data_IF_764064170538
#
_entry.id   IF_764064170538
#
_cell.length_a   1.000
_cell.length_b   1.000
_cell.length_c   1.000
_cell.angle_alpha   90.00
_cell.angle_beta   90.00
_cell.angle_gamma   90.00
#
_symmetry.space_group_name_H-M   'P 1'
#
loop_
_entity.id
_entity.type
_entity.pdbx_description
1 polymer ?
#
# COMPACT_ATOMS: atom_id res chain seq x y z
N UNK A 1 2.40 -0.18 -9.47
CA UNK A 1 0.81 0.12 -10.37
C UNK A 1 1.20 -1.13 -11.19
N UNK A 2 0.20 -2.41 -11.05
CA UNK A 2 -0.60 -2.85 -11.92
C UNK A 2 -1.69 -2.77 -12.82
N UNK A 3 -1.47 -1.64 -13.93
CA UNK A 3 -2.82 -1.48 -14.79
C UNK A 3 -3.52 -1.95 -15.57
N UNK A 4 -2.55 -3.48 -15.41
CA UNK A 4 -3.51 -4.66 -16.32
C UNK A 4 -4.11 -5.70 -15.89
N UNK A 5 -3.86 -5.65 -14.29
CA UNK A 5 -4.78 -6.36 -13.55
C UNK A 5 -6.41 -5.63 -13.75
N UNK A 6 -7.60 -6.20 -13.99
CA UNK A 6 -8.85 -5.54 -14.27
C UNK A 6 -9.52 -5.16 -12.84
N UNK A 7 -10.22 -4.62 -13.32
CA UNK A 7 -11.23 -3.42 -12.56
C UNK A 7 -11.85 -4.89 -11.12
N UNK A 8 -12.41 -6.17 -11.35
CA UNK A 8 -12.86 -7.26 -10.64
C UNK A 8 -11.34 -7.88 -9.85
N UNK A 9 -10.08 -7.29 -9.99
CA UNK A 9 -9.22 -8.09 -9.74
C UNK A 9 -8.92 -9.58 -10.20
N UNK A 10 -7.99 -10.59 -10.06
CA UNK A 10 -7.77 -11.55 -10.31
C UNK A 10 -7.80 -12.73 -8.89
N UNK A 11 -8.40 -13.99 -9.25
CA UNK A 11 -7.46 -14.64 -8.17
C UNK A 11 -6.60 -14.98 -7.75
N UNK A 12 -5.85 -15.08 -6.72
CA UNK A 12 -4.67 -15.61 -6.08
C UNK A 12 -3.96 -16.71 -6.93
N UNK A 13 -4.58 -17.46 -6.58
CA UNK A 13 -4.42 -18.93 -7.31
C UNK A 13 -4.06 -18.74 -8.68
N UNK A 14 -5.26 -18.18 -9.72
CA UNK A 14 -4.99 -17.84 -11.13
C UNK A 14 -3.43 -17.38 -11.30
N UNK A 15 -3.41 -15.83 -10.69
CA UNK A 15 -2.09 -15.14 -11.01
C UNK A 15 -0.91 -15.66 -10.51
N UNK A 16 -0.76 -16.49 -9.02
CA UNK A 16 0.35 -17.27 -8.82
C UNK A 16 -0.15 -18.70 -8.81
N UNK A 17 -0.05 -19.41 -9.83
CA UNK A 17 -0.13 -20.68 -9.77
C UNK A 17 0.44 -21.80 -8.86
N UNK A 18 1.70 -21.82 -8.55
CA UNK A 18 3.55 -22.51 -8.23
C UNK A 18 3.13 -21.52 -6.89
N UNK A 19 2.55 -20.51 -6.48
CA UNK A 19 2.05 -20.37 -4.90
C UNK A 19 1.29 -21.14 -3.81
N UNK A 20 1.40 -21.65 -2.98
CA UNK A 20 0.29 -22.51 -2.04
C UNK A 20 0.15 -20.89 -1.64
N UNK A 21 -1.24 -20.04 -1.11
CA UNK A 21 -1.78 -18.97 -0.69
C UNK A 21 -2.11 -19.10 1.11
N UNK A 22 -2.26 -20.54 0.94
CA UNK A 22 -2.32 -20.66 2.27
C UNK A 22 -1.40 -20.48 3.34
N UNK A 23 -0.39 -21.41 2.77
CA UNK A 23 1.23 -21.10 3.15
C UNK A 23 1.90 -19.90 3.10
N UNK A 24 1.41 -18.96 2.06
CA UNK A 24 1.79 -17.74 2.14
C UNK A 24 1.07 -17.12 2.78
N UNK A 25 0.14 -16.53 3.10
CA UNK A 25 -0.95 -15.89 4.14
C UNK A 25 -0.56 -16.37 5.15
N UNK A 26 -0.45 -17.43 5.67
CA UNK A 26 -0.14 -18.21 6.83
C UNK A 26 1.34 -17.25 7.23
N UNK A 27 2.38 -17.96 6.32
CA UNK A 27 3.57 -16.87 6.71
C UNK A 27 3.80 -15.75 6.96
N UNK A 28 3.08 -14.76 6.10
CA UNK A 28 2.99 -13.31 6.18
C UNK A 28 2.30 -13.30 7.72
N UNK A 29 1.12 -13.74 7.98
CA UNK A 29 0.54 -13.52 9.25
C UNK A 29 1.14 -13.57 10.71
N UNK A 30 2.00 -14.43 10.22
CA UNK A 30 3.30 -15.18 11.44
C UNK A 30 4.45 -13.89 11.38
N UNK A 31 4.71 -13.38 10.71
CA UNK A 31 5.48 -12.17 10.40
C UNK A 31 4.73 -10.54 10.74
N UNK A 32 3.15 -10.50 10.54
CA UNK A 32 2.99 -9.25 11.25
C UNK A 32 2.37 -9.74 12.83
N UNK A 33 2.37 -10.35 13.34
CA UNK A 33 1.82 -10.73 14.24
C UNK A 33 2.58 -10.35 15.88
N UNK A 34 4.29 -10.01 15.45
CA UNK A 34 4.91 -9.61 16.59
C UNK A 34 5.02 -8.06 16.34
N UNK A 35 4.28 -7.75 15.00
CA UNK A 35 4.16 -6.10 14.94
C UNK A 35 2.54 -5.63 15.25
N UNK A 36 2.04 -6.25 15.51
CA UNK A 36 0.21 -6.43 16.12
C UNK A 36 -0.55 -6.17 14.88
N UNK A 37 0.09 -6.53 13.42
CA UNK A 37 -0.74 -6.77 12.14
C UNK A 37 -1.08 -8.11 11.90
N UNK A 38 -2.05 -8.46 11.26
CA UNK A 38 -2.97 -9.59 11.02
C UNK A 38 -3.09 -9.29 9.31
N UNK A 39 -2.27 -10.33 9.24
CA UNK A 39 -3.06 -10.67 7.53
C UNK A 39 -3.99 -11.92 7.61
N UNK A 40 -4.90 -12.27 6.46
CA UNK A 40 -5.04 -13.39 6.11
C UNK A 40 -6.60 -12.92 5.30
N UNK A 41 -7.04 -14.01 5.03
CA UNK A 41 -8.57 -13.58 3.87
C UNK A 41 -8.48 -13.08 2.38
N UNK A 42 -6.98 -12.96 2.30
CA UNK A 42 -7.14 -12.61 0.37
C UNK A 42 -7.10 -13.46 -0.08
N UNK A 43 -8.26 -13.40 -1.27
CA UNK A 43 -8.37 -14.51 -1.80
C UNK A 43 -8.36 -13.73 -3.61
N UNK A 44 -8.13 -12.63 -3.50
CA UNK A 44 -8.28 -12.02 -4.83
C UNK A 44 -7.01 -11.20 -4.79
N UNK A 45 -6.07 -10.60 -5.66
CA UNK A 45 -5.70 -9.50 -6.01
C UNK A 45 -6.55 -8.56 -6.69
N UNK A 46 -6.44 -7.41 -6.11
CA UNK A 46 -7.18 -6.38 -6.63
C UNK A 46 -6.77 -5.30 -6.72
N UNK A 47 -7.65 -5.00 -8.16
CA UNK A 47 -6.77 -3.73 -9.02
C UNK A 47 -7.19 -2.36 -7.47
N UNK A 48 -5.72 -2.14 -7.34
CA UNK A 48 -5.30 -0.79 -6.54
C UNK A 48 -5.69 0.47 -6.97
N UNK A 49 -5.81 0.70 -8.34
CA UNK A 49 -6.19 2.06 -9.09
C UNK A 49 -7.17 2.67 -8.02
N UNK A 50 -8.38 2.52 -7.86
CA UNK A 50 -9.58 3.20 -7.41
C UNK A 50 -8.61 4.12 -5.76
N UNK A 51 -8.15 2.66 -5.24
CA UNK A 51 -7.61 2.60 -3.57
C UNK A 51 -6.35 3.94 -3.97
N UNK A 52 -5.67 3.94 -4.90
CA UNK A 52 -4.58 4.84 -4.80
C UNK A 52 -5.49 6.48 -5.41
N UNK A 53 -6.34 6.92 -6.04
CA UNK A 53 -6.59 7.93 -6.64
C UNK A 53 -7.23 8.49 -4.95
N UNK A 54 -7.94 7.17 -4.25
CA UNK A 54 -8.64 7.53 -3.45
C UNK A 54 -7.46 8.19 -2.15
N UNK A 55 -6.42 7.83 -2.01
CA UNK A 55 -4.95 8.10 -0.93
C UNK A 55 -4.97 9.78 -2.03
N UNK A 56 -4.86 10.00 -2.71
CA UNK A 56 -4.43 11.40 -3.35
C UNK A 56 -5.78 12.34 -2.68
N UNK A 57 -7.09 11.68 -2.85
CA UNK A 57 -7.51 12.29 -2.50
C UNK A 57 -8.15 12.68 -1.03
N UNK A 58 -7.50 11.75 0.06
CA UNK A 58 -6.90 11.99 1.36
C UNK A 58 -6.24 12.56 1.61
N UNK A 59 -5.15 12.44 1.25
CA UNK A 59 -4.18 13.47 1.81
C UNK A 59 -4.26 14.99 1.30
N UNK A 60 -5.33 15.19 0.21
CA UNK A 60 -5.72 16.75 -0.05
C UNK A 60 -6.43 17.24 1.39
N UNK A 61 -6.81 16.25 2.18
CA UNK A 61 -7.91 16.72 3.24
C UNK A 61 -6.68 16.28 4.74
N UNK A 62 -5.90 15.80 4.91
CA UNK A 62 -4.90 15.51 5.69
C UNK A 62 -5.29 14.72 6.52
N UNK A 63 -6.00 13.28 5.56
CA UNK A 63 -6.29 11.96 5.86
C UNK A 63 -5.69 10.83 5.26
N UNK A 64 -4.50 10.95 4.95
CA UNK A 64 -3.97 9.58 4.12
C UNK A 64 -3.09 8.70 4.89
N UNK A 65 -2.95 8.88 5.82
CA UNK A 65 -2.41 7.63 7.26
C UNK A 65 -3.68 7.11 7.45
N UNK A 66 -4.62 7.71 7.82
CA UNK A 66 -6.15 7.07 8.66
C UNK A 66 -6.85 6.49 6.96
N UNK A 67 -6.78 6.82 6.10
CA UNK A 67 -7.31 6.05 5.02
C UNK A 67 -6.95 4.50 4.81
N UNK A 68 -4.78 5.37 4.39
CA UNK A 68 -3.98 4.07 4.06
C UNK A 68 -4.51 2.63 5.44
N UNK A 69 -4.38 3.28 6.29
CA UNK A 69 -4.79 2.16 7.37
C UNK A 69 -5.97 1.61 6.79
N UNK A 70 -7.05 2.09 6.67
CA UNK A 70 -8.69 1.58 6.96
C UNK A 70 -8.61 0.82 5.02
N UNK A 71 -7.37 1.29 4.01
CA UNK A 71 -7.65 0.39 3.11
C UNK A 71 -6.63 -0.95 2.99
N UNK A 72 -5.68 -0.81 3.92
CA UNK A 72 -4.57 -1.60 4.05
C UNK A 72 -5.65 -2.96 5.53
N UNK A 73 -6.55 -2.34 5.96
CA UNK A 73 -7.05 -3.36 7.06
C UNK A 73 -7.82 -4.10 6.39
N UNK A 74 -8.66 -3.36 4.87
CA UNK A 74 -9.84 -4.01 3.94
C UNK A 74 -9.24 -5.01 3.18
N UNK A 75 -8.43 -4.84 2.50
CA UNK A 75 -7.37 -5.87 2.19
C UNK A 75 -6.36 -6.86 2.24
N UNK A 76 -5.80 -6.49 3.19
CA UNK A 76 -4.74 -7.40 4.15
C UNK A 76 -4.96 -8.35 5.35
N UNK A 77 -6.36 -7.39 6.20
CA UNK A 77 -6.67 -8.26 7.37
C UNK A 77 -8.17 -9.47 6.83
N UNK A 78 -9.17 -7.85 6.06
CA UNK A 78 -10.86 -8.42 5.87
C UNK A 78 -10.50 -9.24 5.02
N UNK A 79 -9.58 -9.28 3.38
CA UNK A 79 -9.62 -9.86 2.94
C UNK A 79 -10.75 -9.52 1.47
N UNK A 80 -11.27 -8.16 1.62
CA UNK A 80 -12.19 -7.40 0.90
C UNK A 80 -11.24 -6.80 -0.75
N UNK A 81 -12.40 -6.76 -1.16
CA UNK A 81 -12.07 -6.07 -2.96
C UNK A 81 -11.33 -4.97 -2.15
N UNK A 82 -10.40 -3.97 -2.86
CA UNK A 82 -10.52 -2.91 -2.78
C UNK A 82 -10.65 -2.23 -3.85
N UNK A 83 -11.00 -2.95 -5.25
CA UNK A 83 -11.45 -2.66 -6.53
C UNK A 83 -12.87 -2.14 -6.27
N UNK A 84 -13.64 -2.52 -5.12
CA UNK A 84 -14.82 -2.20 -5.34
C UNK A 84 -15.04 -0.65 -4.43
N UNK A 85 -15.69 0.55 -4.97
CA UNK A 85 -16.12 1.62 -4.83
C UNK A 85 -16.72 1.68 -3.33
N UNK A 86 -17.69 0.31 -3.30
CA UNK A 86 -18.46 0.18 -1.96
C UNK A 86 -17.70 0.26 -0.67
N UNK A 87 -16.51 -0.87 -0.94
CA UNK A 87 -15.48 -0.75 0.09
C UNK A 87 -14.69 0.22 0.38
N UNK A 88 -14.30 0.92 -0.94
CA UNK A 88 -13.73 1.99 -0.81
C UNK A 88 -14.19 3.28 0.02
N UNK A 89 -15.54 3.31 -0.48
CA UNK A 89 -16.62 4.59 0.08
C UNK A 89 -16.43 4.22 1.51
N UNK A 90 -16.46 3.16 2.43
CA UNK A 90 -16.43 2.42 3.58
C UNK A 90 -15.75 3.00 4.08
N UNK A 91 -14.29 2.53 3.91
CA UNK A 91 -12.79 2.43 4.17
C UNK A 91 -12.48 4.29 4.32
N UNK A 92 -13.04 4.99 3.64
CA UNK A 92 -13.30 6.29 3.31
C UNK A 92 -13.72 6.95 4.84
N UNK A 93 -14.95 6.74 4.79
CA UNK A 93 -16.02 7.11 5.71
C UNK A 93 -15.28 6.79 7.01
N UNK A 94 -14.42 5.74 7.31
CA UNK A 94 -13.91 5.30 8.32
C UNK A 94 -12.68 6.02 8.95
N UNK A 95 -12.16 6.86 8.00
CA UNK A 95 -11.16 8.08 7.72
C UNK A 95 -11.50 9.41 8.05
N UNK A 96 -13.55 9.07 8.02
CA UNK A 96 -13.46 10.49 8.06
C UNK A 96 -13.38 11.82 7.41
N UNK A 97 -13.63 11.02 6.36
CA UNK A 97 -14.01 11.85 4.86
C UNK A 97 -15.58 11.65 4.66
N UNK A 98 -16.21 12.57 3.66
CA UNK A 98 -17.21 12.27 3.47
C UNK A 98 -17.10 11.17 1.73
N UNK A 99 -18.35 10.18 1.61
CA UNK A 99 -18.27 8.88 1.35
C UNK A 99 -18.83 10.06 -0.05
N UNK A 100 -19.54 10.46 -0.25
CA UNK A 100 -20.08 10.95 -1.61
C UNK A 100 -19.37 11.79 -2.62
N UNK A 101 -18.23 12.61 -1.45
CA UNK A 101 -17.55 13.29 -2.31
C UNK A 101 -16.61 12.51 -2.77
N UNK A 102 -15.75 11.60 -1.79
CA UNK A 102 -14.98 10.45 -1.98
C UNK A 102 -15.53 9.96 -2.96
N UNK A 103 -16.63 9.09 -3.64
CA UNK A 103 -16.79 8.49 -4.53
C UNK A 103 -16.85 8.83 -5.87
N UNK A 104 -17.04 10.48 -5.61
CA UNK A 104 -17.66 11.44 -6.53
C UNK A 104 -15.92 11.99 -7.54
N UNK A 105 -15.27 11.67 -6.24
CA UNK A 105 -13.45 12.28 -6.59
C UNK A 105 -12.95 11.20 -7.12
N UNK A 106 -12.89 10.33 -6.93
CA UNK A 106 -11.98 9.08 -7.35
C UNK A 106 -12.81 8.45 -8.57
N UNK A 107 -13.81 9.35 -9.25
CA UNK A 107 -14.79 8.27 -10.63
C UNK A 107 -14.73 9.59 -11.33
N UNK A 108 -14.50 10.82 -10.90
CA UNK A 108 -14.46 12.04 -11.84
C UNK A 108 -12.96 12.59 -12.64
N UNK A 109 -11.89 11.73 -12.67
CA UNK A 109 -10.81 11.30 -13.05
C UNK A 109 -9.97 13.07 -12.75
N UNK A 110 -10.25 13.64 -11.82
CA UNK A 110 -9.74 14.60 -11.39
C UNK A 110 -8.38 14.86 -11.14
N UNK A 111 -8.22 13.27 -10.73
CA UNK A 111 -6.60 12.96 -9.90
C UNK A 111 -5.87 11.77 -10.94
N UNK A 112 -5.93 11.82 -11.92
CA UNK A 112 -5.84 10.69 -13.00
C UNK A 112 -4.61 11.03 -13.56
N UNK A 113 -4.39 12.86 -13.35
CA UNK A 113 -2.61 13.25 -13.77
C UNK A 113 -1.99 12.98 -12.76
N UNK A 114 -2.48 13.20 -12.25
CA UNK A 114 -1.50 13.19 -10.21
C UNK A 114 -1.05 11.96 -10.04
N UNK A 115 -1.43 10.84 -10.23
CA UNK A 115 -1.33 9.58 -9.98
C UNK A 115 -0.20 8.92 -11.13
N UNK A 116 -0.63 9.37 -12.42
CA UNK A 116 0.54 9.13 -13.31
C UNK A 116 1.60 9.50 -13.29
N UNK A 117 1.89 11.15 -12.80
CA UNK A 117 2.77 12.10 -12.57
C UNK A 117 3.36 10.85 -11.48
N UNK A 118 3.27 10.43 -10.34
CA UNK A 118 3.53 10.09 -9.65
C UNK A 118 4.16 8.37 -9.96
N UNK A 119 3.99 7.60 -11.25
CA UNK A 119 4.10 6.69 -11.40
C UNK A 119 5.26 6.97 -12.44
N UNK A 120 5.34 7.89 -12.85
CA UNK A 120 6.45 8.03 -13.67
C UNK A 120 7.39 8.37 -13.01
N UNK A 121 7.33 9.67 -12.04
CA UNK A 121 8.80 9.88 -10.95
C UNK A 121 9.09 8.82 -10.24
N UNK A 122 8.33 7.16 -10.07
CA UNK A 122 8.76 6.37 -9.31
C UNK A 122 9.45 5.48 -10.68
N UNK A 123 8.92 5.46 -11.43
CA UNK A 123 9.67 4.55 -12.57
C UNK A 123 11.08 5.19 -13.12
N UNK A 124 11.21 6.78 -12.75
CA UNK A 124 12.26 7.48 -13.54
C UNK A 124 13.41 7.34 -12.45
N UNK A 125 12.72 7.25 -11.35
CA UNK A 125 14.03 6.86 -10.08
C UNK A 125 13.83 5.53 -10.09
N UNK A 126 13.95 4.41 -11.19
CA UNK A 126 14.25 3.23 -10.70
C UNK A 126 13.63 2.64 -9.59
N UNK A 127 12.41 3.03 -9.37
CA UNK A 127 11.34 2.41 -8.52
C UNK A 127 10.91 0.72 -8.97
N UNK A 128 11.09 -0.45 -8.78
CA UNK A 128 10.60 -1.22 -9.54
C UNK A 128 9.92 -2.40 -8.44
N UNK A 129 9.90 -1.89 -7.03
CA UNK A 129 8.50 -2.72 -6.01
C UNK A 129 8.33 -1.71 -5.20
N UNK A 130 7.44 -2.08 -4.32
CA UNK A 130 6.88 -1.29 -3.21
C UNK A 130 7.07 -2.29 -2.11
N UNK A 131 7.60 -1.87 -0.54
CA UNK A 131 8.03 -0.95 -0.15
C UNK A 131 9.62 -0.34 -0.87
N UNK A 132 9.51 1.14 -1.39
CA UNK A 132 11.26 1.29 -1.48
C UNK A 132 11.37 3.10 -0.81
N UNK A 133 12.59 2.96 -0.56
CA UNK A 133 12.54 4.48 0.55
C UNK A 133 13.78 5.19 -0.46
N UNK A 134 13.80 6.01 -0.25
CA UNK A 134 15.22 6.95 -0.59
C UNK A 134 15.25 7.95 0.78
N UNK A 135 16.20 7.89 1.37
CA UNK A 135 17.04 8.55 2.38
C UNK A 135 18.19 9.18 1.87
N UNK A 136 17.84 10.55 2.27
CA UNK A 136 18.62 11.95 1.96
C UNK A 136 20.22 11.24 2.60
N UNK A 137 21.57 11.26 2.09
CA UNK A 137 22.68 11.35 2.79
C UNK A 137 23.28 9.04 2.76
N UNK A 138 22.10 8.47 2.19
CA UNK A 138 21.88 6.95 2.58
C UNK A 138 22.12 6.69 1.14
N UNK A 139 20.86 6.74 0.84
CA UNK A 139 20.30 6.17 -0.16
C UNK A 139 19.23 5.45 -0.78
N UNK A 140 19.11 4.17 -1.66
CA UNK A 140 17.65 3.28 -1.70
C UNK A 140 17.56 2.36 -1.13
N UNK A 141 16.81 2.10 -0.29
CA UNK A 141 16.76 1.01 0.02
C UNK A 141 14.88 0.03 -0.29
N UNK A 142 15.17 -1.18 -0.32
CA UNK A 142 13.82 -1.52 -1.49
C UNK A 142 13.73 -3.05 -0.85
N UNK A 143 12.72 -3.02 -0.22
CA UNK A 143 12.01 -4.15 0.11
C UNK A 143 11.10 -3.88 1.49
N UNK A 144 10.74 -4.62 1.98
CA UNK A 144 10.23 -4.59 3.63
C UNK A 144 11.13 -4.89 4.82
N UNK A 145 12.18 -4.00 4.42
CA UNK A 145 13.52 -4.51 5.42
C UNK A 145 13.17 -4.61 6.80
N UNK A 146 13.78 -5.36 7.74
CA UNK A 146 13.97 -5.28 9.33
C UNK A 146 14.00 -3.63 9.92
N UNK A 147 13.86 -3.57 11.08
CA UNK A 147 13.62 -1.87 11.12
C UNK A 147 14.97 -1.34 11.81
N UNK A 148 15.65 -2.24 12.06
CA UNK A 148 17.26 -2.00 12.14
C UNK A 148 18.07 -1.07 11.14
N UNK A 149 17.76 -1.84 9.78
CA UNK A 149 17.70 -1.45 8.44
C UNK A 149 17.82 0.54 8.18
N UNK A 150 16.38 0.20 8.50
CA UNK A 150 15.83 1.73 8.47
C UNK A 150 16.19 2.74 9.10
N UNK A 151 16.59 2.32 10.77
CA UNK A 151 16.59 2.70 11.76
C UNK A 151 18.19 2.95 11.20
N UNK A 152 19.16 2.67 11.12
CA UNK A 152 20.54 2.74 10.87
C UNK A 152 20.85 3.69 9.56
N UNK A 153 20.21 3.69 8.72
CA UNK A 153 19.85 4.38 7.42
C UNK A 153 20.11 5.67 8.17
N UNK A 154 18.85 6.33 8.26
CA UNK A 154 18.10 7.42 9.11
C UNK A 154 19.28 8.07 10.02
N UNK A 155 19.53 6.93 10.69
CA UNK A 155 20.70 7.81 11.72
C UNK A 155 21.93 8.20 11.00
N UNK A 156 22.58 7.60 10.36
CA UNK A 156 23.64 7.89 9.17
C UNK A 156 23.34 8.81 8.42
N UNK A 157 22.31 9.05 7.93
CA UNK A 157 21.90 10.12 7.11
C UNK A 157 22.27 11.73 8.19
N UNK A 158 21.74 11.27 9.58
CA UNK A 158 21.60 12.65 9.56
C UNK A 158 23.07 12.75 11.02
N UNK A 159 23.86 12.17 10.08
CA UNK A 159 25.50 12.13 10.49
C UNK A 159 25.75 11.14 11.98
N UNK A 160 24.98 10.69 12.34
CA UNK A 160 24.95 9.91 14.11
C UNK A 160 25.68 8.54 13.95
N UNK A 161 26.15 7.62 14.23
CA UNK A 161 26.61 6.11 14.48
C UNK A 161 25.41 5.36 14.86
N UNK A 162 25.03 4.26 14.28
CA UNK A 162 24.00 3.79 14.58
C UNK A 162 24.55 2.79 15.98
N UNK A 163 23.49 2.75 17.23
CA UNK A 163 23.12 1.67 18.04
C UNK A 163 24.01 0.45 17.46
N UNK A 164 24.84 -0.68 18.33
CA UNK A 164 24.72 -2.27 17.85
C UNK A 164 23.25 -2.81 17.74
N UNK A 165 23.08 -4.01 16.83
CA UNK A 165 22.60 -4.71 16.22
C UNK A 165 22.25 -5.34 17.75
N UNK A 166 20.62 -5.49 18.54
CA UNK A 166 19.75 -5.80 19.44
C UNK A 166 20.06 -7.30 18.51
#
# INVERSE_FOLDING_TARGET
>A
MHPETPLRGVELAEYFPDLDPAAFMAEMDRRGAPLGKRFGGQRLLSNSRHALLGGIHAARQGRADIYDEAVFRAYFTDGADIGDMAVLGSAAAAAGLDKAEFMRAVQDGRYEPVLQEYARQARGQGVRAAPTFFIEGYGKIVGAQPFAVLRDAVVRAAGGTPPPAL
#
